data_IF_641182640316
#
_entry.id   IF_641182640316
#
_cell.length_a   1.000
_cell.length_b   1.000
_cell.length_c   1.000
_cell.angle_alpha   90.00
_cell.angle_beta   90.00
_cell.angle_gamma   90.00
#
_symmetry.space_group_name_H-M   'P 1'
#
loop_
_entity.id
_entity.type
_entity.pdbx_description
1 polymer ?
#
# COMPACT_ATOMS: atom_id res chain seq x y z
N UNK A 1 20.31 24.01 5.41
CA UNK A 1 19.33 22.39 5.62
C UNK A 1 21.05 21.74 5.66
N UNK A 2 20.53 20.71 6.51
CA UNK A 2 21.61 19.70 6.48
C UNK A 2 21.68 18.75 4.97
N UNK A 3 22.58 17.75 4.81
CA UNK A 3 22.69 16.78 4.16
C UNK A 3 21.80 16.44 4.15
N UNK A 4 21.55 15.20 5.67
CA UNK A 4 20.80 14.47 5.85
C UNK A 4 19.88 14.64 5.12
N UNK A 5 18.58 15.91 5.51
CA UNK A 5 17.30 16.42 4.91
C UNK A 5 17.14 16.37 3.48
N UNK A 6 18.66 17.20 2.73
CA UNK A 6 18.44 16.79 1.43
C UNK A 6 18.37 15.45 1.12
N UNK A 7 19.32 14.41 1.68
CA UNK A 7 19.37 13.22 1.23
C UNK A 7 17.71 12.02 1.37
N UNK A 8 17.26 12.38 2.71
CA UNK A 8 15.70 12.03 3.45
C UNK A 8 14.63 12.84 1.80
N UNK A 9 15.29 13.53 1.08
CA UNK A 9 14.44 14.51 0.28
C UNK A 9 14.41 14.00 -0.76
N UNK A 10 15.91 13.75 -1.61
CA UNK A 10 15.76 13.11 -2.89
C UNK A 10 15.43 11.64 -2.70
N UNK A 11 15.86 11.03 -1.60
CA UNK A 11 15.75 9.57 -1.43
C UNK A 11 14.46 9.00 -1.25
N UNK A 12 13.04 9.84 -1.66
CA UNK A 12 12.06 9.98 -2.19
C UNK A 12 10.61 10.43 -1.55
N UNK A 13 10.38 11.53 -2.62
CA UNK A 13 9.42 11.78 -2.33
C UNK A 13 8.10 11.06 -1.96
N UNK A 14 7.56 11.15 -0.72
CA UNK A 14 6.15 10.07 -0.90
C UNK A 14 4.91 10.47 -1.86
N UNK A 15 4.52 9.69 -2.23
CA UNK A 15 3.29 9.56 -3.30
C UNK A 15 2.02 8.88 -2.74
N UNK A 16 0.80 8.92 -3.31
CA UNK A 16 0.10 8.22 -2.97
C UNK A 16 -0.74 7.67 -4.26
N UNK A 17 -1.11 6.14 -4.21
CA UNK A 17 -1.83 5.72 -5.84
C UNK A 17 -3.24 4.66 -5.09
N UNK A 18 -3.82 5.58 -5.57
CA UNK A 18 -5.39 5.27 -5.14
C UNK A 18 -5.51 4.19 -6.41
N UNK A 19 -6.79 3.13 -5.97
CA UNK A 19 -7.35 2.20 -6.93
C UNK A 19 -8.39 1.85 -6.18
N UNK A 20 -9.66 1.67 -7.17
CA UNK A 20 -10.73 1.23 -6.41
C UNK A 20 -11.06 -0.19 -6.53
N UNK A 21 -11.54 -1.65 -6.07
CA UNK A 21 -11.65 -2.43 -6.25
C UNK A 21 -12.83 -3.40 -5.47
N UNK A 22 -13.58 -4.25 -5.94
CA UNK A 22 -14.67 -4.79 -5.64
C UNK A 22 -15.07 -5.64 -4.59
N UNK A 23 -14.26 -6.02 -3.76
CA UNK A 23 -14.19 -6.95 -2.67
C UNK A 23 -13.02 -6.70 -1.79
N UNK A 24 -13.43 -7.27 -0.60
CA UNK A 24 -12.26 -7.18 0.43
C UNK A 24 -11.59 -8.23 0.43
N UNK A 25 -11.43 -9.26 -0.22
CA UNK A 25 -10.95 -9.80 -0.74
C UNK A 25 -9.58 -9.45 -1.69
N UNK A 26 -10.03 -9.16 -3.17
CA UNK A 26 -9.22 -8.40 -3.79
C UNK A 26 -7.94 -7.10 -3.39
N UNK A 27 -9.35 -6.11 -2.52
CA UNK A 27 -8.10 -5.09 -1.52
C UNK A 27 -6.96 -6.05 -1.02
N UNK A 28 -7.48 -6.97 -0.02
CA UNK A 28 -6.28 -7.41 0.63
C UNK A 28 -5.23 -8.41 -0.01
N UNK A 29 -5.59 -8.44 -1.08
CA UNK A 29 -4.74 -9.14 -2.01
C UNK A 29 -4.00 -8.46 -2.88
N UNK A 30 -4.50 -7.33 -3.02
CA UNK A 30 -3.08 -6.31 -3.65
C UNK A 30 -3.14 -5.25 -2.78
N UNK A 31 -3.10 -5.44 -1.61
CA UNK A 31 -2.42 -5.06 -0.14
C UNK A 31 -1.52 -6.14 -0.15
N UNK A 32 -0.98 -6.88 0.23
CA UNK A 32 -0.13 -8.10 0.33
C UNK A 32 0.26 -8.84 -0.39
N UNK A 33 0.43 -7.94 -1.56
CA UNK A 33 1.07 -8.55 -2.63
C UNK A 33 2.02 -7.26 -3.04
N UNK A 34 1.48 -6.05 -2.81
CA UNK A 34 2.00 -4.88 -3.54
C UNK A 34 3.22 -4.28 -2.39
N UNK A 35 2.87 -4.73 -0.96
CA UNK A 35 3.80 -4.78 -0.11
C UNK A 35 4.99 -5.68 -0.03
N UNK A 36 4.88 -7.01 -0.52
CA UNK A 36 5.96 -8.15 -0.22
C UNK A 36 6.70 -7.90 -1.61
N UNK A 37 6.71 -7.92 -2.57
CA UNK A 37 6.85 -7.10 -3.88
C UNK A 37 7.70 -6.04 -3.91
N UNK A 38 7.76 -4.99 -2.75
CA UNK A 38 8.10 -3.76 -2.36
C UNK A 38 8.22 -2.78 -3.35
N UNK A 39 6.46 -2.41 -3.70
CA UNK A 39 6.44 -1.47 -4.53
C UNK A 39 5.68 -1.17 -3.90
N UNK A 40 5.53 -0.91 -2.75
CA UNK A 40 4.36 0.01 -1.71
C UNK A 40 4.98 -0.28 -0.42
N UNK A 41 4.94 0.60 0.87
CA UNK A 41 5.15 0.72 2.06
C UNK A 41 4.04 0.47 2.81
N UNK A 42 3.13 1.06 2.49
CA UNK A 42 1.73 0.89 3.26
C UNK A 42 0.38 0.80 2.28
N UNK A 43 -0.95 0.55 2.51
CA UNK A 43 -2.36 0.48 1.65
C UNK A 43 -3.12 0.56 2.95
N UNK A 44 -4.21 1.78 2.68
CA UNK A 44 -5.17 1.99 3.53
C UNK A 44 -6.42 1.72 2.70
N UNK A 45 -7.81 1.14 3.42
CA UNK A 45 -8.38 0.77 2.41
C UNK A 45 -9.91 1.08 3.27
N UNK A 46 -10.76 1.30 2.25
CA UNK A 46 -11.89 1.71 2.83
C UNK A 46 -13.46 1.42 2.29
N UNK A 47 -14.70 1.30 2.57
CA UNK A 47 -15.69 0.90 1.91
C UNK A 47 -16.23 2.78 1.57
N UNK A 48 -16.66 2.60 -0.11
CA UNK A 48 -17.52 3.93 -0.52
C UNK A 48 -18.36 3.55 -1.41
N UNK A 49 -19.39 4.29 -1.20
CA UNK A 49 -20.28 4.06 -2.20
C UNK A 49 -20.51 4.76 -3.59
N UNK A 50 -20.32 4.22 -4.67
CA UNK A 50 -20.07 4.56 -5.54
C UNK A 50 -21.47 4.59 -6.87
N UNK A 51 -21.49 5.82 -7.35
CA UNK A 51 -22.42 6.08 -8.19
C UNK A 51 -21.70 6.19 -10.01
N UNK A 52 -21.87 5.40 -10.77
CA UNK A 52 -21.20 6.10 -11.77
C UNK A 52 -21.98 4.89 -13.36
N UNK A 53 -21.88 5.74 -14.65
CA UNK A 53 -22.74 5.08 -15.70
C UNK A 53 -22.10 3.55 -16.04
N UNK A 54 -23.21 2.43 -16.62
CA UNK A 54 -22.41 1.52 -16.93
C UNK A 54 -23.17 1.13 -17.68
N UNK A 55 -23.36 0.50 -18.98
CA UNK A 55 -23.78 -0.08 -20.15
C UNK A 55 -25.52 0.40 -20.00
N UNK A 56 -25.44 1.94 -20.33
CA UNK A 56 -26.18 2.73 -20.18
C UNK A 56 -27.25 2.91 -19.26
N UNK A 57 -26.85 2.13 -18.08
CA UNK A 57 -27.57 2.68 -16.58
C UNK A 57 -27.21 3.62 -16.02
N UNK A 58 -27.40 4.19 -15.25
CA UNK A 58 -26.61 4.58 -13.71
C UNK A 58 -26.55 3.62 -12.75
N UNK A 59 -25.59 3.27 -12.06
CA UNK A 59 -25.49 1.97 -11.11
C UNK A 59 -24.73 2.74 -9.76
N UNK A 60 -25.41 2.24 -8.73
CA UNK A 60 -24.85 2.29 -7.47
C UNK A 60 -24.50 1.30 -7.06
N UNK A 61 -23.35 1.15 -6.40
CA UNK A 61 -22.71 0.67 -5.57
C UNK A 61 -21.68 0.83 -4.46
N UNK A 62 -21.56 -0.47 -3.71
CA UNK A 62 -20.61 -0.44 -2.22
C UNK A 62 -18.84 -1.62 -3.24
N UNK A 63 -18.09 -0.82 -2.61
CA UNK A 63 -16.50 -0.86 -3.32
C UNK A 63 -15.52 -0.92 -2.46
N UNK A 64 -14.12 -0.95 -2.76
CA UNK A 64 -13.56 -0.51 -1.31
C UNK A 64 -12.48 0.69 -2.62
N UNK A 65 -11.93 1.43 -1.75
CA UNK A 65 -11.39 2.60 -2.12
C UNK A 65 -9.65 1.99 -1.48
N UNK A 66 -8.93 1.88 -1.99
CA UNK A 66 -7.41 1.51 -1.86
C UNK A 66 -6.35 2.70 -1.99
N UNK A 67 -5.77 3.06 -0.82
CA UNK A 67 -4.65 4.42 -0.98
C UNK A 67 -3.55 3.49 -0.43
N UNK A 68 -2.30 3.16 -1.74
CA UNK A 68 -1.10 3.00 -1.34
C UNK A 68 -0.23 3.88 -0.78
N UNK A 69 0.85 3.96 -0.22
CA UNK A 69 1.60 4.84 -0.02
C UNK A 69 3.03 4.41 0.19
N UNK A 70 3.81 4.82 -0.85
CA UNK A 70 5.28 4.64 -1.82
C UNK A 70 6.51 6.00 -1.82
N UNK A 71 7.54 5.66 -2.44
CA UNK A 71 8.34 6.47 -2.79
C UNK A 71 7.57 6.77 -4.49
N UNK A 72 8.38 7.80 -4.72
CA UNK A 72 7.80 8.39 -6.28
C UNK A 72 8.20 7.47 -7.02
N UNK A 73 9.87 7.24 -6.92
CA UNK A 73 10.69 6.04 -7.87
C UNK A 73 10.43 4.98 -7.78
N UNK A 74 8.94 4.30 -6.88
CA UNK A 74 8.92 3.17 -7.28
C UNK A 74 7.37 2.81 -7.30
N UNK A 75 6.70 4.27 -7.81
CA UNK A 75 5.52 4.16 -8.20
C UNK A 75 4.94 3.84 -9.47
N UNK A 76 5.61 3.50 -10.44
CA UNK A 76 5.53 3.35 -11.85
C UNK A 76 5.30 1.84 -11.57
N UNK A 77 6.45 1.09 -11.16
CA UNK A 77 6.29 -0.57 -10.75
C UNK A 77 5.17 -0.69 -9.88
N UNK A 78 4.70 0.14 -8.73
CA UNK A 78 2.98 -0.19 -8.22
C UNK A 78 2.27 0.25 -9.06
N UNK A 79 1.93 0.65 -10.12
CA UNK A 79 1.03 1.20 -10.59
C UNK A 79 0.77 0.10 -11.73
N UNK A 80 1.85 -0.52 -12.25
CA UNK A 80 1.72 -1.43 -13.39
C UNK A 80 1.58 -2.76 -13.11
N UNK A 81 1.86 -2.85 -11.34
CA UNK A 81 1.77 -4.30 -10.48
C UNK A 81 0.26 -4.42 -10.28
N UNK A 82 -0.18 -3.39 -9.93
CA UNK A 82 -1.97 -3.19 -9.44
C UNK A 82 -2.71 -3.35 -10.53
N UNK A 83 -2.32 -2.90 -12.08
CA UNK A 83 -2.77 -2.69 -13.44
C UNK A 83 -2.98 -4.04 -13.67
N UNK A 84 -1.71 -5.33 -13.61
CA UNK A 84 -1.48 -6.60 -13.67
C UNK A 84 -2.52 -7.64 -12.94
N UNK A 85 -2.68 -7.34 -11.48
CA UNK A 85 -3.29 -8.33 -10.91
C UNK A 85 -4.68 -7.65 -10.71
N UNK A 86 -5.03 -6.24 -11.06
CA UNK A 86 -6.68 -5.49 -10.82
C UNK A 86 -7.88 -6.70 -11.46
N UNK A 87 -8.83 -6.94 -10.86
CA UNK A 87 -9.74 -7.86 -11.52
C UNK A 87 -11.15 -7.50 -12.41
N UNK A 88 -10.79 -5.86 -12.16
CA UNK A 88 -11.25 -4.81 -13.21
C UNK A 88 -10.74 -5.06 -15.04
N UNK A 89 -11.58 -5.03 -15.81
CA UNK A 89 -11.02 -4.72 -17.00
C UNK A 89 -9.97 -3.22 -17.49
N UNK A 90 -10.76 -2.40 -17.01
CA UNK A 90 -10.38 -1.19 -17.01
C UNK A 90 -10.27 -0.37 -15.65
N UNK A 91 -9.21 -0.80 -15.04
CA UNK A 91 -9.02 -0.11 -13.41
C UNK A 91 -8.74 1.41 -13.28
N UNK A 92 -9.02 2.08 -12.34
CA UNK A 92 -8.64 3.63 -12.21
C UNK A 92 -7.46 3.31 -11.42
N UNK A 93 -6.51 4.20 -11.61
CA UNK A 93 -5.06 3.91 -11.24
C UNK A 93 -4.25 5.45 -10.67
N UNK A 94 -4.63 5.76 -9.73
CA UNK A 94 -4.05 7.13 -9.91
C UNK A 94 -3.12 7.81 -8.85
N UNK A 95 -2.12 8.26 -9.34
CA UNK A 95 -0.52 8.78 -8.96
C UNK A 95 -1.42 9.74 -7.97
N UNK A 96 -1.11 10.13 -6.99
CA UNK A 96 -1.55 11.78 -6.49
C UNK A 96 0.29 11.79 -5.78
N UNK A 97 0.41 13.05 -5.86
CA UNK A 97 1.92 13.55 -5.72
C UNK A 97 1.59 14.59 -3.99
N UNK A 98 2.38 14.35 -3.39
CA UNK A 98 2.64 15.15 -2.36
C UNK A 98 3.21 16.35 -2.29
N UNK A 99 3.42 17.40 -1.51
CA UNK A 99 4.14 18.65 -1.32
C UNK A 99 5.61 18.35 -0.93
N UNK A 100 5.01 17.60 0.40
CA UNK A 100 5.78 17.03 1.33
C UNK A 100 5.35 16.37 2.31
N UNK A 101 6.51 15.10 3.35
CA UNK A 101 6.15 14.29 3.79
C UNK A 101 7.25 14.82 5.59
N UNK A 102 6.67 14.24 6.37
CA UNK A 102 7.89 15.02 7.50
C UNK A 102 9.23 13.69 6.96
N UNK A 103 10.21 14.33 7.80
CA UNK A 103 11.71 13.77 7.05
C UNK A 103 11.57 12.17 8.28
N UNK A 104 11.17 12.46 9.23
CA UNK A 104 11.08 10.45 10.09
C UNK A 104 10.27 9.67 8.90
N UNK A 105 8.82 10.14 9.40
CA UNK A 105 8.05 9.35 8.01
C UNK A 105 9.29 8.66 6.91
N UNK A 106 9.46 9.67 6.34
CA UNK A 106 10.55 9.41 4.83
C UNK A 106 12.09 8.82 5.54
N UNK A 107 12.28 8.54 6.09
CA UNK A 107 13.13 8.02 7.09
C UNK A 107 13.24 6.34 7.19
N UNK A 108 11.57 6.22 8.11
CA UNK A 108 11.10 5.28 8.16
C UNK A 108 10.94 4.38 6.55
N UNK A 109 9.99 5.06 5.86
CA UNK A 109 9.66 4.40 4.54
C UNK A 109 10.94 3.84 3.96
N UNK A 110 12.16 4.41 3.73
CA UNK A 110 13.27 3.98 3.55
C UNK A 110 13.72 2.78 3.80
N UNK A 111 13.84 2.78 5.59
CA UNK A 111 14.39 1.84 6.43
C UNK A 111 14.02 0.52 6.21
N UNK A 112 12.44 0.88 6.27
CA UNK A 112 11.53 -0.40 5.76
C UNK A 112 11.48 -1.09 4.46
N UNK A 113 11.98 -0.56 3.35
CA UNK A 113 11.77 -0.72 2.17
C UNK A 113 12.67 -1.73 2.26
N UNK A 114 14.05 -1.26 2.67
CA UNK A 114 15.50 -2.33 2.64
C UNK A 114 15.16 -3.59 3.51
N UNK A 115 14.17 -3.81 4.53
CA UNK A 115 14.27 -5.03 5.48
C UNK A 115 12.97 -5.50 5.21
N UNK A 116 12.27 -5.48 4.02
CA UNK A 116 10.92 -5.83 3.85
C UNK A 116 11.28 -7.45 3.75
N UNK A 117 12.47 -7.92 3.10
CA UNK A 117 12.34 -8.95 2.97
C UNK A 117 12.37 -10.38 4.15
N UNK A 118 11.98 -9.70 5.47
CA UNK A 118 12.82 -9.72 6.42
C UNK A 118 11.05 -9.88 7.26
N UNK A 119 10.01 -8.98 6.81
CA UNK A 119 8.81 -9.04 7.21
C UNK A 119 7.94 -10.41 7.13
N UNK A 120 7.06 -10.46 8.05
CA UNK A 120 6.41 -11.51 8.20
C UNK A 120 4.84 -10.86 8.68
N UNK A 121 3.96 -12.03 7.95
CA UNK A 121 2.48 -11.64 8.71
C UNK A 121 2.21 -11.42 10.18
N UNK A 122 1.11 -11.14 10.91
CA UNK A 122 0.88 -10.95 11.95
C UNK A 122 0.48 -12.00 12.09
N UNK A 123 -0.34 -12.88 11.94
CA UNK A 123 -0.35 -14.49 11.99
C UNK A 123 0.47 -15.21 12.40
N UNK A 124 1.99 -14.98 11.65
CA UNK A 124 3.46 -15.26 12.06
C UNK A 124 4.16 -15.30 13.27
N UNK A 125 3.63 -13.86 13.43
CA UNK A 125 3.85 -12.99 14.99
C UNK A 125 3.26 -13.37 15.80
N UNK A 126 1.74 -13.76 15.91
CA UNK A 126 1.10 -14.55 17.34
C UNK A 126 1.88 -15.55 17.80
N UNK A 127 1.69 -16.29 16.24
CA UNK A 127 2.55 -17.81 16.62
C UNK A 127 3.44 -17.91 17.54
N UNK A 128 4.37 -17.01 17.02
CA UNK A 128 5.76 -16.56 17.99
C UNK A 128 5.42 -16.29 19.44
N UNK A 129 5.11 -15.54 19.83
CA UNK A 129 4.23 -14.43 21.12
C UNK A 129 3.79 -15.59 21.68
N UNK A 130 3.00 -16.75 20.99
CA UNK A 130 2.09 -17.84 21.69
C UNK A 130 3.36 -18.78 22.16
N UNK A 131 4.24 -19.42 21.30
CA UNK A 131 5.15 -19.80 21.69
C UNK A 131 6.12 -19.79 23.34
N UNK A 132 6.34 -18.37 23.05
CA UNK A 132 6.98 -17.77 23.95
C UNK A 132 5.95 -17.33 24.93
N UNK A 133 5.38 -17.58 24.95
CA UNK A 133 4.22 -17.48 26.76
C UNK A 133 4.12 -18.87 27.41
N UNK A 134 3.69 -20.28 26.15
CA UNK A 134 4.05 -21.74 26.72
C UNK A 134 5.32 -21.43 27.57
N UNK A 135 6.49 -21.02 27.06
CA UNK A 135 8.34 -21.57 27.32
C UNK A 135 8.03 -20.63 28.84
N UNK A 136 7.30 -19.62 29.30
CA UNK A 136 7.25 -18.74 30.36
C UNK A 136 6.38 -19.26 31.04
N UNK A 137 5.54 -20.19 30.83
CA UNK A 137 4.69 -20.66 31.86
C UNK A 137 5.24 -22.52 32.50
N UNK A 138 6.67 -22.37 32.52
CA UNK A 138 7.14 -23.00 32.90
C UNK A 138 8.14 -22.65 34.24
#
# INVERSE_FOLDING_TARGET
MGITEKIAKDAGDIVFVYTICGSLEEARALGFSCIEEKHAISMDYWIVHSIYPWQGFIREIDQYMLMFSTQKVLSDNLIKHIESEHKYKVPMIARCTTNMTNVSFNLWVEDTLKSIDKLKTEEDLYKKEDINSLKNLK
#
